data_IF_758108034212
#
_entry.id   IF_758108034212
#
_cell.length_a   1.000
_cell.length_b   1.000
_cell.length_c   1.000
_cell.angle_alpha   90.00
_cell.angle_beta   90.00
_cell.angle_gamma   90.00
#
_symmetry.space_group_name_H-M   'P 1'
#
loop_
_entity.id
_entity.type
_entity.pdbx_description
1 polymer ?
#
# COMPACT_ATOMS: atom_id res chain seq x y z
N UNK A 1 9.18 7.27 4.10
CA UNK A 1 8.62 8.65 4.34
C UNK A 1 7.72 8.37 4.84
N UNK A 2 6.65 9.51 6.37
CA UNK A 2 5.73 9.42 7.38
C UNK A 2 5.26 8.22 7.22
N UNK A 3 4.73 7.59 8.35
CA UNK A 3 4.07 5.98 7.63
C UNK A 3 2.39 6.78 7.18
N UNK A 4 2.13 7.86 7.95
CA UNK A 4 0.68 8.62 7.47
C UNK A 4 0.82 8.73 6.07
N UNK A 5 2.21 9.10 5.59
CA UNK A 5 1.62 8.89 4.15
C UNK A 5 1.77 8.11 3.13
N UNK A 6 2.29 6.92 4.13
CA UNK A 6 2.11 5.83 3.22
C UNK A 6 1.05 5.04 3.05
N UNK A 7 0.46 5.17 4.35
CA UNK A 7 -1.04 4.95 4.48
C UNK A 7 -2.21 5.64 3.02
N UNK A 8 -1.91 6.90 3.26
CA UNK A 8 -2.75 7.63 2.06
C UNK A 8 -2.56 7.25 1.09
N UNK A 9 -1.17 6.69 0.22
CA UNK A 9 -0.88 6.75 -0.85
C UNK A 9 -1.27 5.26 -1.12
N UNK A 10 -0.68 4.83 -0.20
CA UNK A 10 -1.44 2.84 -0.73
C UNK A 10 -2.67 2.78 -0.82
N UNK A 11 -3.73 3.49 0.16
CA UNK A 11 -4.78 3.10 0.25
C UNK A 11 -5.46 3.88 -1.16
N UNK A 12 -4.91 5.04 -1.56
CA UNK A 12 -5.64 5.91 -3.16
C UNK A 12 -4.89 4.61 -4.19
N UNK A 13 -4.11 4.27 -4.10
CA UNK A 13 -3.09 3.43 -5.30
C UNK A 13 -3.90 1.56 -5.48
N UNK A 14 -4.24 1.28 -4.20
CA UNK A 14 -5.27 0.08 -3.98
C UNK A 14 -6.58 0.25 -4.64
N UNK A 15 -7.30 1.47 -4.05
CA UNK A 15 -8.45 1.80 -4.00
C UNK A 15 -8.36 2.05 -5.57
N UNK A 16 -8.18 3.02 -6.66
CA UNK A 16 -8.20 3.19 -8.03
C UNK A 16 -7.80 1.94 -8.72
N UNK A 17 -7.10 0.86 -8.26
CA UNK A 17 -6.90 -0.37 -9.08
C UNK A 17 -7.73 -1.25 -9.10
N UNK A 18 -8.32 -1.45 -7.79
CA UNK A 18 -10.00 -2.20 -7.22
C UNK A 18 -11.03 -1.84 -7.98
N UNK A 19 -11.34 -0.39 -8.08
CA UNK A 19 -12.40 0.60 -8.75
C UNK A 19 -12.84 -0.24 -9.82
N UNK A 20 -11.47 -0.64 -10.95
CA UNK A 20 -12.15 -1.02 -12.03
C UNK A 20 -12.96 -2.42 -11.92
N UNK A 21 -13.09 -3.18 -10.70
CA UNK A 21 -14.18 -4.29 -10.57
C UNK A 21 -15.10 -3.97 -9.31
N UNK A 22 -14.59 -3.33 -8.87
CA UNK A 22 -15.07 -3.14 -7.34
C UNK A 22 -16.20 -1.80 -7.39
N UNK A 23 -17.27 -1.92 -6.34
CA UNK A 23 -17.71 -0.35 -6.10
C UNK A 23 -16.87 0.51 -5.44
N UNK A 24 -16.80 1.68 -5.28
CA UNK A 24 -15.80 2.55 -4.82
C UNK A 24 -15.64 2.18 -3.45
N UNK A 25 -16.72 2.54 -2.62
CA UNK A 25 -17.22 2.12 -1.37
C UNK A 25 -16.47 0.98 -0.98
N UNK A 26 -16.57 -0.24 -1.45
CA UNK A 26 -15.95 -1.68 -1.35
C UNK A 26 -15.06 -1.63 -1.80
N UNK A 27 -14.02 -0.98 -2.12
CA UNK A 27 -12.51 -0.79 -3.05
C UNK A 27 -11.82 0.07 -1.33
N UNK A 28 -12.78 1.10 -1.44
CA UNK A 28 -12.02 2.08 -0.51
C UNK A 28 -12.20 1.41 0.96
N UNK A 29 -13.04 0.79 1.38
CA UNK A 29 -12.87 0.58 2.68
C UNK A 29 -12.12 -1.09 3.04
N UNK A 30 -11.76 -1.78 2.00
CA UNK A 30 -10.74 -2.79 2.46
C UNK A 30 -9.44 -1.90 2.22
N UNK A 31 -9.27 -1.55 0.72
CA UNK A 31 -7.74 -1.26 0.64
C UNK A 31 -7.31 0.00 2.04
N UNK A 32 -8.17 1.03 2.59
CA UNK A 32 -7.79 1.54 3.80
C UNK A 32 -7.49 1.02 4.90
N UNK A 33 -8.30 -0.62 4.68
CA UNK A 33 -8.04 -1.50 5.99
C UNK A 33 -6.29 -2.15 5.82
N UNK A 34 -6.49 -2.68 4.13
CA UNK A 34 -4.90 -3.12 3.94
C UNK A 34 -3.68 -2.53 4.20
N UNK A 35 -3.88 -1.32 4.06
CA UNK A 35 -3.21 0.28 3.54
C UNK A 35 -2.72 0.03 4.60
N UNK A 36 -3.23 0.75 5.87
CA UNK A 36 -2.92 0.78 7.15
C UNK A 36 -2.33 -0.31 7.93
N UNK A 37 -2.95 -1.64 7.97
CA UNK A 37 -2.65 -2.74 8.38
C UNK A 37 -1.00 -3.42 7.53
N UNK A 38 -1.10 -3.09 6.39
CA UNK A 38 0.66 -3.59 6.10
C UNK A 38 1.48 -2.99 6.07
N UNK A 39 1.26 -1.75 5.73
CA UNK A 39 2.38 -0.55 5.96
C UNK A 39 2.50 -0.54 7.50
N UNK A 40 1.65 -0.57 8.59
CA UNK A 40 2.63 -0.85 9.85
C UNK A 40 3.09 -1.62 10.07
N UNK A 41 2.61 -3.16 9.69
CA UNK A 41 3.54 -4.47 10.02
C UNK A 41 4.93 -4.29 9.19
N UNK A 42 5.16 -3.80 8.29
CA UNK A 42 5.83 -3.51 7.41
C UNK A 42 7.15 -2.86 8.03
N UNK A 43 6.81 -1.30 8.69
CA UNK A 43 7.60 -0.68 9.09
C UNK A 43 8.01 -1.15 10.73
N UNK A 44 6.81 -1.53 11.55
CA UNK A 44 7.32 -2.28 12.88
C UNK A 44 8.46 -3.41 12.86
N UNK A 45 8.46 -3.95 11.89
CA UNK A 45 8.96 -5.53 11.78
C UNK A 45 10.03 -5.12 11.23
N UNK A 46 10.15 -3.88 10.09
CA UNK A 46 11.02 -3.21 9.55
C UNK A 46 12.12 -2.43 10.07
N UNK A 47 12.16 -2.02 10.89
CA UNK A 47 13.08 -1.42 11.81
C UNK A 47 14.01 -2.14 13.07
N UNK A 48 15.05 -1.75 13.41
CA UNK A 48 16.01 -1.90 14.40
C UNK A 48 16.30 -0.94 15.04
N UNK A 49 16.68 -0.96 16.64
CA UNK A 49 17.64 0.32 17.13
C UNK A 49 18.79 -0.49 16.86
N UNK A 50 19.66 0.67 16.84
CA UNK A 50 21.23 0.59 16.60
C UNK A 50 21.41 2.10 18.08
N UNK A 51 22.29 1.31 18.64
CA UNK A 51 23.32 1.74 19.69
C UNK A 51 24.09 2.77 19.47
N UNK A 52 24.47 4.39 19.00
CA UNK A 52 25.29 5.04 18.50
C UNK A 52 25.34 5.74 20.18
N UNK A 53 26.64 6.30 19.36
CA UNK A 53 27.52 7.27 20.20
C UNK A 53 26.44 8.47 21.32
N UNK A 54 25.38 9.03 19.76
CA UNK A 54 24.31 9.96 19.87
C UNK A 54 23.14 9.00 20.55
N UNK A 55 22.80 7.79 21.08
CA UNK A 55 21.70 7.13 21.08
C UNK A 55 21.31 6.10 20.37
N UNK A 56 19.79 5.43 20.85
CA UNK A 56 19.39 4.49 19.93
C UNK A 56 18.60 5.11 18.23
N UNK A 57 19.17 4.78 17.18
CA UNK A 57 18.60 5.46 16.08
C UNK A 57 17.98 4.10 15.23
N UNK A 58 16.79 4.14 15.23
CA UNK A 58 16.17 3.22 14.57
C UNK A 58 16.64 3.17 12.73
N UNK A 59 16.71 2.16 12.48
CA UNK A 59 17.40 1.60 10.78
C UNK A 59 16.91 0.48 10.93
N UNK A 60 16.22 0.57 9.27
CA UNK A 60 15.52 -0.36 8.31
C UNK A 60 16.51 -1.62 8.44
N UNK A 61 16.25 -2.34 8.15
CA UNK A 61 16.20 -3.59 7.57
C UNK A 61 15.97 -4.48 6.51
N UNK A 62 16.75 -4.99 5.92
CA UNK A 62 16.09 -5.76 4.86
C UNK A 62 15.03 -7.01 4.95
N UNK A 63 14.75 -6.91 6.43
CA UNK A 63 13.87 -8.02 6.45
C UNK A 63 12.28 -7.52 5.53
N UNK A 64 12.37 -6.34 5.89
CA UNK A 64 10.91 -5.70 5.03
C UNK A 64 11.31 -5.10 4.41
N UNK A 65 12.33 -4.02 4.00
CA UNK A 65 12.54 -3.54 2.91
C UNK A 65 13.11 -3.68 1.75
N UNK A 66 12.84 -4.85 1.79
CA UNK A 66 13.45 -5.35 0.28
C UNK A 66 11.65 -5.79 -1.04
N UNK A 67 11.89 -5.18 -1.57
CA UNK A 67 10.89 -5.40 -2.78
C UNK A 67 9.88 -7.20 -2.96
N UNK A 68 10.49 -7.87 -2.68
CA UNK A 68 10.16 -9.21 -2.90
C UNK A 68 9.48 -9.88 -1.39
N UNK A 69 10.35 -9.59 -0.39
CA UNK A 69 9.74 -9.15 1.01
C UNK A 69 9.19 -8.62 1.30
N UNK A 70 8.66 -7.24 0.94
CA UNK A 70 7.56 -6.53 1.22
C UNK A 70 6.64 -6.79 0.51
N UNK A 71 6.07 -7.09 -0.36
CA UNK A 71 5.07 -8.44 -1.39
C UNK A 71 4.60 -9.15 -0.03
N UNK A 72 5.32 -9.88 0.36
CA UNK A 72 4.77 -10.65 1.30
C UNK A 72 4.16 -10.16 2.82
N UNK A 73 5.12 -9.32 3.20
CA UNK A 73 4.86 -8.58 4.66
C UNK A 73 3.45 -7.54 4.25
N UNK A 74 3.37 -7.00 3.25
CA UNK A 74 2.20 -6.27 2.68
C UNK A 74 0.79 -6.97 2.45
N UNK A 75 1.31 -8.23 1.99
CA UNK A 75 0.21 -9.16 1.50
C UNK A 75 -0.84 -9.66 2.70
N UNK A 76 0.08 -10.20 3.80
CA UNK A 76 -0.02 -10.78 5.22
C UNK A 76 -1.59 -10.07 5.65
N UNK A 77 -1.94 -8.80 5.90
CA UNK A 77 -2.74 -8.51 5.98
C UNK A 77 -4.25 -8.74 5.48
N UNK A 78 -4.15 -8.71 4.13
CA UNK A 78 -4.97 -9.07 3.14
C UNK A 78 -5.41 -10.94 3.22
N UNK A 79 -4.76 -11.75 3.55
CA UNK A 79 -4.66 -12.95 3.60
C UNK A 79 -5.35 -13.67 4.88
N UNK A 80 -4.84 -12.59 6.08
CA UNK A 80 -5.92 -12.81 7.22
C UNK A 80 -7.09 -12.34 7.46
N UNK A 81 -7.40 -11.47 6.65
CA UNK A 81 -8.75 -11.14 6.39
C UNK A 81 -9.43 -11.50 5.50
N UNK A 82 -8.61 -12.38 4.60
CA UNK A 82 -9.76 -13.26 3.36
C UNK A 82 -9.88 -14.64 4.14
N UNK A 83 -9.37 -15.20 5.39
CA UNK A 83 -9.18 -16.09 6.27
C UNK A 83 -10.23 -15.92 7.32
N UNK A 84 -10.54 -14.88 8.13
CA UNK A 84 -11.45 -14.51 8.91
C UNK A 84 -12.87 -14.67 8.01
N UNK A 85 -12.75 -13.68 6.67
CA UNK A 85 -14.17 -14.02 5.79
C UNK A 85 -14.66 -15.11 5.72
N UNK A 86 -13.90 -15.94 5.46
CA UNK A 86 -13.92 -17.71 5.19
C UNK A 86 -14.36 -18.57 6.64
N UNK A 87 -13.91 -18.18 7.65
CA UNK A 87 -14.36 -18.81 8.41
C UNK A 87 -15.71 -18.29 9.02
N UNK A 88 -15.89 -17.08 9.38
CA UNK A 88 -17.17 -16.40 9.40
C UNK A 88 -18.53 -16.64 8.17
N UNK A 89 -18.04 -16.93 7.18
CA UNK A 89 -18.92 -17.34 6.11
C UNK A 89 -19.52 -18.18 5.46
N UNK A 90 -18.01 -19.13 5.77
CA UNK A 90 -17.83 -20.25 4.83
C UNK A 90 -18.16 -20.08 3.37
N UNK A 91 -17.51 -18.94 2.84
CA UNK A 91 -17.63 -18.27 1.55
C UNK A 91 -16.65 -17.53 1.34
N UNK A 92 -15.63 -17.71 -0.12
CA UNK A 92 -14.83 -16.26 -0.44
C UNK A 92 -15.47 -16.06 -1.65
N UNK A 93 -15.98 -14.78 -1.82
CA UNK A 93 -16.50 -14.29 -2.75
C UNK A 93 -15.14 -13.99 -3.94
N UNK A 94 -15.89 -13.76 -5.58
CA UNK A 94 -14.73 -13.40 -6.76
C UNK A 94 -14.05 -11.66 -6.22
N UNK A 95 -14.89 -11.17 -5.91
CA UNK A 95 -14.34 -9.66 -5.04
C UNK A 95 -13.53 -9.60 -4.30
N UNK A 96 -13.57 -10.44 -3.22
CA UNK A 96 -12.41 -10.70 -2.02
C UNK A 96 -11.33 -11.09 -2.88
N UNK A 97 -11.68 -12.49 -3.47
CA UNK A 97 -10.38 -12.91 -4.14
C UNK A 97 -9.42 -11.93 -4.87
N UNK A 98 -9.91 -10.84 -5.98
CA UNK A 98 -9.82 -9.86 -6.54
C UNK A 98 -8.96 -8.59 -5.52
N UNK A 99 -9.59 -8.45 -4.81
CA UNK A 99 -8.99 -7.61 -3.49
C UNK A 99 -7.47 -8.17 -3.24
N UNK A 100 -7.94 -9.48 -2.42
CA UNK A 100 -6.75 -9.73 -1.88
C UNK A 100 -5.05 -10.31 -2.96
N UNK A 101 -5.75 -10.37 -4.13
CA UNK A 101 -4.56 -10.17 -5.01
C UNK A 101 -4.21 -8.60 -5.69
N UNK A 102 -4.89 -7.82 -5.49
CA UNK A 102 -4.66 -6.00 -5.53
C UNK A 102 -3.93 -5.81 -4.15
N UNK A 103 -3.97 -6.61 -3.31
CA UNK A 103 -3.07 -6.33 -2.20
C UNK A 103 -1.80 -6.58 -2.46
N UNK A 104 -1.28 -7.64 -3.01
CA UNK A 104 -0.07 -8.02 -3.12
C UNK A 104 0.78 -6.54 -3.66
N UNK A 105 0.32 -5.20 -4.07
CA UNK A 105 0.73 -4.05 -4.17
C UNK A 105 0.99 -3.60 -2.85
N UNK A 106 0.57 -3.88 -2.02
CA UNK A 106 0.60 -3.21 -0.69
C UNK A 106 2.19 -2.82 -0.77
N UNK A 107 2.76 -3.69 -0.30
CA UNK A 107 4.53 -3.75 -0.12
C UNK A 107 5.38 -2.78 -0.92
N UNK A 108 4.98 -3.29 -2.27
CA UNK A 108 5.75 -2.18 -3.48
C UNK A 108 5.11 -1.04 -3.39
N UNK A 109 4.14 -0.32 -3.22
CA UNK A 109 3.62 0.87 -2.97
C UNK A 109 4.66 1.78 -1.61
N UNK A 110 4.84 1.08 -0.27
CA UNK A 110 5.37 1.34 0.23
C UNK A 110 7.11 0.80 0.02
N UNK A 111 7.23 0.30 -0.96
CA UNK A 111 8.99 0.13 -1.46
C UNK A 111 8.88 1.44 -2.28
N UNK A 112 8.60 1.78 -3.17
CA UNK A 112 7.94 3.13 -4.17
C UNK A 112 8.15 4.26 -3.01
N UNK A 113 7.68 4.75 -2.31
CA UNK A 113 7.83 5.50 -1.52
C UNK A 113 9.56 5.87 -0.75
N UNK A 114 9.49 4.78 -0.35
CA UNK A 114 10.67 4.61 0.54
C UNK A 114 12.42 4.58 -0.48
N UNK A 115 12.11 4.44 -1.70
CA UNK A 115 12.96 4.46 -2.61
C UNK A 115 13.03 5.64 -3.27
N UNK A 116 12.44 6.59 -2.90
CA UNK A 116 13.11 8.23 -3.20
C UNK A 116 13.24 8.75 -1.79
N UNK A 117 13.45 7.96 -0.24
CA UNK A 117 13.91 8.60 0.78
C UNK A 117 15.31 7.88 0.83
N UNK A 118 16.47 9.03 1.83
CA UNK A 118 17.52 8.95 2.33
C UNK A 118 17.98 7.59 2.65
N UNK A 119 17.03 7.01 2.95
CA UNK A 119 17.08 5.37 3.83
C UNK A 119 16.56 4.34 2.69
N UNK A 120 16.37 4.86 1.57
CA UNK A 120 15.78 3.69 0.47
C UNK A 120 15.79 2.24 0.80
N UNK A 121 15.41 1.66 -0.40
CA UNK A 121 15.17 0.27 -0.16
C UNK A 121 16.12 -0.45 0.08
N UNK A 122 16.32 -2.00 -0.07
CA UNK A 122 17.54 -3.15 -0.24
C UNK A 122 17.55 -3.44 -1.48
N UNK A 123 18.65 -3.77 -1.84
CA UNK A 123 18.61 -4.66 -2.82
C UNK A 123 20.02 -5.60 -3.05
N UNK A 124 19.85 -7.00 -3.63
CA UNK A 124 20.92 -7.86 -3.22
C UNK A 124 21.87 -7.75 -3.98
N UNK A 125 22.87 -7.18 -3.78
CA UNK A 125 24.21 -7.09 -4.83
C UNK A 125 25.40 -8.34 -4.42
N UNK A 126 25.87 -9.51 -5.39
CA UNK A 126 27.27 -10.02 -5.20
C UNK A 126 26.71 -10.77 -3.76
N UNK A 127 25.41 -11.25 -3.63
CA UNK A 127 25.12 -12.00 -2.00
C UNK A 127 25.27 -10.89 -0.80
N UNK A 128 25.25 -9.48 -1.37
CA UNK A 128 25.45 -8.67 -0.22
C UNK A 128 24.17 -7.62 -0.25
N UNK A 129 23.29 -7.57 1.21
CA UNK A 129 22.31 -6.50 1.21
C UNK A 129 22.95 -5.07 1.03
N UNK A 130 22.50 -4.28 -0.15
CA UNK A 130 23.09 -3.08 -0.39
C UNK A 130 21.28 -1.77 0.00
N UNK A 131 22.23 -0.92 0.12
CA UNK A 131 20.54 -0.07 0.36
C UNK A 131 21.01 1.13 -0.98
N UNK A 132 20.15 0.88 -1.71
CA UNK A 132 19.70 1.88 -2.70
C UNK A 132 18.42 3.10 -3.03
N UNK A 133 18.31 3.84 -3.16
CA UNK A 133 17.85 4.79 -3.39
C UNK A 133 17.46 5.42 -4.24
N UNK A 134 16.36 6.08 -5.28
CA UNK A 134 16.48 6.53 -6.19
C UNK A 134 16.51 8.20 -6.19
N UNK A 135 16.20 8.99 -4.89
CA UNK A 135 16.70 10.44 -4.62
C UNK A 135 17.10 10.14 -3.33
N UNK A 136 17.24 10.90 -2.56
CA UNK A 136 17.90 11.48 -1.05
C UNK A 136 16.91 12.39 -0.06
N UNK A 137 15.55 12.13 -0.36
CA UNK A 137 14.50 13.18 0.08
C UNK A 137 14.50 12.96 1.58
N UNK A 138 14.79 14.01 2.39
CA UNK A 138 14.77 13.64 4.16
C UNK A 138 13.46 12.80 4.21
N UNK A 139 13.51 11.74 5.79
CA UNK A 139 11.94 11.40 5.81
C UNK A 139 11.25 12.36 6.17
N UNK A 140 11.60 13.87 6.93
CA UNK A 140 10.75 14.54 7.52
C UNK A 140 10.40 15.98 6.37
N UNK A 141 10.71 15.86 5.19
CA UNK A 141 10.24 16.96 3.91
C UNK A 141 8.73 16.96 3.79
N UNK A 142 8.39 18.07 4.32
CA UNK A 142 6.74 18.27 4.60
C UNK A 142 6.23 18.04 2.79
N UNK A 143 7.30 18.82 1.68
CA UNK A 143 6.73 18.68 0.43
C UNK A 143 6.47 17.88 -0.25
N UNK A 144 7.82 16.73 0.15
CA UNK A 144 7.68 15.56 -0.81
C UNK A 144 6.62 14.56 0.12
N UNK A 145 6.12 14.28 1.53
CA UNK A 145 5.13 13.92 2.32
C UNK A 145 3.82 14.21 1.31
N UNK A 146 3.81 15.28 1.42
CA UNK A 146 2.46 16.45 0.60
C UNK A 146 2.65 16.13 -0.56
N UNK A 147 3.19 16.01 -1.30
CA UNK A 147 3.14 15.66 -3.07
C UNK A 147 2.56 14.27 -2.72
N UNK A 148 3.18 13.25 -2.29
CA UNK A 148 3.38 11.80 -2.26
C UNK A 148 1.40 11.66 -1.56
N UNK A 149 1.00 12.26 -0.67
CA UNK A 149 -0.55 12.18 0.18
C UNK A 149 -1.66 13.03 -1.04
N UNK A 150 -1.03 14.26 -1.54
CA UNK A 150 -2.01 14.27 -2.80
C UNK A 150 -2.27 13.58 -3.71
N UNK A 151 -0.54 13.04 -4.34
CA UNK A 151 -0.84 11.72 -5.34
C UNK A 151 -2.28 10.47 -4.61
N UNK A 152 -2.09 10.58 -3.50
CA UNK A 152 -2.70 9.50 -3.06
C UNK A 152 -4.44 9.69 -3.49
N UNK A 153 -5.13 11.39 -2.63
CA UNK A 153 -6.02 11.37 -2.69
C UNK A 153 -6.66 11.73 -4.12
N UNK A 154 -5.91 11.86 -4.86
CA UNK A 154 -5.84 12.17 -7.09
C UNK A 154 -6.53 10.90 -7.01
N UNK A 155 -5.93 9.82 -6.60
CA UNK A 155 -5.89 8.44 -7.19
C UNK A 155 -7.30 8.09 -6.21
N UNK A 156 -7.60 8.49 -5.48
CA UNK A 156 -9.22 8.31 -4.72
C UNK A 156 -10.26 8.67 -5.43
N UNK A 157 -10.06 10.23 -6.10
CA UNK A 157 -10.89 11.14 -7.20
C UNK A 157 -10.98 10.28 -8.37
N UNK A 158 -9.95 9.98 -9.04
CA UNK A 158 -10.15 8.88 -9.63
C UNK A 158 -10.92 7.89 -10.04
N UNK A 159 -11.06 7.15 -9.19
CA UNK A 159 -11.27 6.00 -8.44
C UNK A 159 -12.88 6.30 -8.31
N UNK A 160 -13.63 7.11 -7.31
CA UNK A 160 -14.90 7.86 -7.66
C UNK A 160 -15.71 8.24 -9.02
N UNK A 161 -14.59 9.09 -9.11
CA UNK A 161 -15.12 9.30 -11.16
C UNK A 161 -15.66 8.08 -11.99
N UNK A 162 -14.49 7.18 -12.16
CA UNK A 162 -15.15 5.79 -12.83
C UNK A 162 -16.08 5.36 -12.60
N UNK A 163 -16.65 5.06 -10.70
CA UNK A 163 -17.44 4.67 -10.23
C UNK A 163 -18.79 5.04 -10.75
N UNK A 164 -18.56 6.41 -10.65
CA UNK A 164 -19.84 7.42 -11.13
C UNK A 164 -20.27 7.19 -12.57
N UNK A 165 -19.21 7.08 -13.56
CA UNK A 165 -19.50 7.01 -14.69
C UNK A 165 -19.49 5.66 -14.90
N UNK A 166 -19.50 4.84 -14.69
CA UNK A 166 -20.09 3.16 -14.55
C UNK A 166 -21.50 3.03 -14.63
N UNK A 167 -21.46 3.42 -13.41
CA UNK A 167 -23.24 3.78 -12.86
C UNK A 167 -24.05 4.29 -13.41
N UNK A 168 -23.79 5.57 -14.15
CA UNK A 168 -25.10 6.17 -14.88
C UNK A 168 -24.92 5.87 -16.52
N UNK A 169 -23.57 5.31 -17.18
CA UNK A 169 -23.58 4.65 -17.82
C UNK A 169 -24.58 3.26 -18.27
N UNK A 170 -24.39 2.75 -17.08
CA UNK A 170 -25.23 1.44 -16.86
C UNK A 170 -26.61 1.54 -16.34
N UNK A 171 -27.47 2.94 -16.08
CA UNK A 171 -28.76 3.37 -15.36
C UNK A 171 -29.30 3.42 -16.96
N UNK A 172 -28.44 4.31 -17.79
CA UNK A 172 -29.38 4.71 -19.27
C UNK A 172 -29.29 3.93 -20.24
N UNK A 173 -28.61 2.98 -20.24
CA UNK A 173 -28.81 2.17 -21.12
C UNK A 173 -29.93 1.21 -20.89
N UNK A 174 -30.02 0.82 -19.44
CA UNK A 174 -30.88 -0.30 -19.13
C UNK A 174 -32.42 0.30 -19.36
N UNK A 175 -32.53 2.02 -19.10
CA UNK A 175 -33.84 2.30 -18.70
C UNK A 175 -33.96 2.67 -20.73
N UNK A 176 -33.36 2.63 -21.10
CA UNK A 176 -34.00 3.00 -22.67
C UNK A 176 -33.78 1.65 -23.60
N UNK A 177 -33.10 0.34 -23.25
CA UNK A 177 -33.98 -0.85 -23.83
C UNK A 177 -34.64 -1.26 -23.44
#
# INVERSE_FOLDING_TARGET
MKLVTHYVFSTGLLTLLSSFFLSFYTAFFFSSVIAVLGNTLIDRLGHKEIQTRRGLIPVRTPLTHTLPRSVVWGFIPALGLSLLFYYAYHYLSEELLLLVLVSLLNGPSHMLLDAFTERGIYVKRNGKWRRVALAHFSYDNPLVNGLAILLGILMLFVAMHNHNYDYYYYHYYNYYS
#
